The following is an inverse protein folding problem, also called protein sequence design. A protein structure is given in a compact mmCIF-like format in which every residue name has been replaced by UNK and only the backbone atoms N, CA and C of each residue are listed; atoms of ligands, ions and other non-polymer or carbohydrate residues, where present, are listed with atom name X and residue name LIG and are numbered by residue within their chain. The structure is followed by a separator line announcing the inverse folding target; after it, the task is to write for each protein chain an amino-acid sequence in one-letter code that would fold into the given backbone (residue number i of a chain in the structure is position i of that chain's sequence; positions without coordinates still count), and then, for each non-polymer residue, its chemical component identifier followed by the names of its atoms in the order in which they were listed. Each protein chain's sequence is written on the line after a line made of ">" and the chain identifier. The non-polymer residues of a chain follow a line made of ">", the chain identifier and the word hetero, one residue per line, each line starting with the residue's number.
data_IF_262812281203
#
_entry.id   IF_262812281203
#
_cell.length_a   1.000
_cell.length_b   1.000
_cell.length_c   1.000
_cell.angle_alpha   90.00
_cell.angle_beta   90.00
_cell.angle_gamma   90.00
#
_symmetry.space_group_name_H-M   'P 1'
#
loop_
_entity.id
_entity.type
_entity.pdbx_description
1 polymer ?
#
# COMPACT_ATOMS: atom_id res chain seq x y z
N UNK A 1 -15.98 -29.89 4.03
CA UNK A 1 -15.15 -31.02 3.98
C UNK A 1 -15.22 -31.44 2.23
N UNK A 2 -14.78 -30.56 1.62
CA UNK A 2 -14.70 -30.89 0.03
C UNK A 2 -13.52 -30.89 -0.37
N UNK A 3 -12.94 -31.78 -0.56
CA UNK A 3 -11.38 -32.29 -1.32
C UNK A 3 -11.21 -31.38 -2.84
N UNK A 4 -10.19 -31.07 -3.00
CA UNK A 4 -9.74 -30.64 -4.44
C UNK A 4 -8.52 -31.64 -4.96
N UNK A 5 -8.42 -32.72 -5.65
CA UNK A 5 -8.17 -33.59 -6.26
C UNK A 5 -6.58 -33.41 -6.73
N UNK A 6 -5.28 -33.42 -6.55
CA UNK A 6 -4.34 -33.23 -6.88
C UNK A 6 -3.81 -34.07 -8.02
N UNK A 7 -4.01 -33.78 -9.49
CA UNK A 7 -3.17 -34.84 -10.40
C UNK A 7 -2.29 -33.99 -11.30
N UNK A 8 -0.83 -34.51 -10.90
CA UNK A 8 0.01 -34.38 -11.92
C UNK A 8 -0.01 -35.61 -12.88
N UNK A 9 0.30 -34.96 -14.45
CA UNK A 9 0.90 -36.27 -14.94
C UNK A 9 1.72 -35.15 -16.04
N UNK A 10 3.13 -35.93 -15.83
CA UNK A 10 4.06 -35.12 -17.22
C UNK A 10 3.88 -35.70 -18.55
N UNK A 11 4.47 -35.27 -19.56
CA UNK A 11 4.55 -35.47 -20.83
C UNK A 11 5.82 -34.67 -21.36
N UNK A 12 7.04 -35.63 -21.23
CA UNK A 12 8.11 -35.92 -22.17
C UNK A 12 8.09 -35.12 -23.29
N UNK A 13 9.35 -34.41 -23.35
CA UNK A 13 10.17 -33.60 -25.15
C UNK A 13 10.60 -34.83 -25.27
N UNK A 14 10.78 -35.19 -26.86
CA UNK A 14 12.47 -35.66 -27.10
C UNK A 14 13.43 -34.97 -27.88
N UNK A 15 14.92 -35.36 -27.31
CA UNK A 15 15.46 -34.59 -27.92
C UNK A 15 16.13 -35.38 -29.33
N UNK A 16 16.55 -34.39 -29.74
CA UNK A 16 17.76 -35.00 -31.32
C UNK A 16 18.49 -33.55 -31.50
N UNK A 17 19.78 -33.34 -31.76
CA UNK A 17 20.79 -34.33 -31.28
C UNK A 17 21.95 -33.20 -31.76
N UNK A 18 23.11 -33.40 -31.12
CA UNK A 18 24.39 -33.16 -31.86
C UNK A 18 25.37 -32.37 -32.61
N UNK A 19 26.37 -31.63 -31.87
CA UNK A 19 27.19 -31.45 -32.75
C UNK A 19 28.08 -30.97 -31.70
N UNK A 20 29.38 -31.76 -31.24
CA UNK A 20 30.82 -31.57 -30.58
C UNK A 20 31.67 -30.05 -31.24
N UNK A 21 32.18 -29.26 -30.13
CA UNK A 21 33.49 -29.44 -30.72
C UNK A 21 34.13 -28.64 -29.45
N UNK A 22 35.46 -29.43 -29.12
CA UNK A 22 36.58 -29.38 -27.71
C UNK A 22 37.24 -28.81 -27.50
N UNK A 23 37.30 -28.07 -26.58
CA UNK A 23 38.97 -27.30 -26.18
C UNK A 23 39.02 -27.40 -24.37
N UNK A 24 39.24 -28.28 -24.23
CA UNK A 24 40.60 -28.33 -23.21
C UNK A 24 41.23 -26.83 -22.53
N UNK A 25 41.03 -26.72 -21.47
CA UNK A 25 42.27 -26.79 -20.27
C UNK A 25 42.13 -26.69 -18.69
N UNK A 26 42.62 -27.37 -18.26
CA UNK A 26 42.98 -27.77 -16.84
C UNK A 26 43.72 -26.41 -15.97
N UNK A 27 43.01 -25.84 -14.92
CA UNK A 27 44.11 -25.64 -13.79
C UNK A 27 43.82 -25.76 -12.55
N UNK A 28 43.65 -26.89 -12.06
CA UNK A 28 43.81 -26.52 -10.49
C UNK A 28 44.69 -25.74 -10.09
N UNK A 29 44.43 -25.01 -8.80
CA UNK A 29 45.19 -25.07 -7.68
C UNK A 29 44.87 -24.70 -6.34
N UNK A 30 45.02 -25.77 -5.43
CA UNK A 30 45.23 -25.26 -3.73
C UNK A 30 46.00 -24.69 -3.23
N UNK A 31 46.50 -24.72 -2.34
CA UNK A 31 47.12 -23.98 -0.94
C UNK A 31 47.63 -22.59 -1.06
N UNK A 32 47.05 -21.66 0.03
CA UNK A 32 48.14 -22.23 1.55
C UNK A 32 46.88 -21.03 2.78
N UNK A 33 47.15 -21.62 4.37
CA UNK A 33 47.25 -21.60 5.31
C UNK A 33 47.58 -20.05 5.72
N UNK A 34 47.29 -19.65 6.56
CA UNK A 34 47.52 -18.51 7.65
C UNK A 34 49.00 -18.08 7.76
N UNK A 35 49.25 -17.17 8.92
CA UNK A 35 49.17 -16.94 10.40
C UNK A 35 48.18 -15.44 10.71
N UNK A 36 47.34 -15.86 11.80
CA UNK A 36 47.23 -16.30 13.26
C UNK A 36 48.40 -15.19 14.01
N UNK A 37 47.29 -14.04 14.65
CA UNK A 37 47.96 -13.50 15.36
C UNK A 37 47.61 -13.06 16.51
N UNK A 38 48.09 -13.22 17.87
CA UNK A 38 48.11 -13.85 19.30
C UNK A 38 47.98 -12.31 19.42
N UNK A 39 46.96 -12.38 20.36
CA UNK A 39 46.84 -10.96 21.50
C UNK A 39 45.87 -11.25 22.43
N UNK A 40 46.24 -11.71 23.61
CA UNK A 40 45.23 -11.77 25.06
C UNK A 40 46.19 -11.46 26.18
N UNK A 41 44.86 -10.91 26.94
CA UNK A 41 45.22 -10.67 28.34
C UNK A 41 44.38 -8.96 28.80
N UNK A 42 43.66 -9.44 29.95
CA UNK A 42 43.52 -8.54 31.06
C UNK A 42 42.04 -8.27 30.61
N UNK A 43 40.89 -8.29 31.47
CA UNK A 43 40.66 -9.01 33.00
C UNK A 43 40.74 -8.52 33.90
N UNK A 44 39.68 -7.77 34.56
CA UNK A 44 38.97 -7.20 35.58
C UNK A 44 37.84 -7.21 36.12
N UNK A 45 36.82 -8.17 36.59
CA UNK A 45 36.23 -8.38 37.92
C UNK A 45 35.98 -7.72 38.97
N UNK A 46 35.02 -6.68 39.12
CA UNK A 46 35.73 -5.85 40.90
C UNK A 46 33.45 -5.46 40.46
N UNK A 47 33.29 -6.65 41.26
CA UNK A 47 31.83 -6.52 41.86
C UNK A 47 31.64 -5.26 43.03
N UNK A 48 30.80 -4.50 43.45
CA UNK A 48 30.17 -3.86 44.07
C UNK A 48 28.69 -3.86 44.57
N UNK A 49 28.17 -4.49 45.85
CA UNK A 49 26.79 -4.47 45.95
C UNK A 49 26.62 -3.43 47.16
N UNK A 50 25.18 -3.22 46.88
CA UNK A 50 23.93 -1.94 48.42
C UNK A 50 24.42 -1.12 48.56
N UNK A 51 23.76 -0.24 47.94
CA UNK A 51 22.53 0.47 49.16
C UNK A 51 21.30 0.52 48.49
N UNK A 52 20.39 0.91 49.27
CA UNK A 52 18.81 0.72 48.97
C UNK A 52 18.05 2.32 49.03
N UNK A 53 17.30 2.32 48.61
CA UNK A 53 16.04 3.48 48.38
C UNK A 53 16.03 3.68 49.76
N UNK A 54 15.10 5.46 49.28
CA UNK A 54 14.11 5.69 50.00
C UNK A 54 12.56 6.00 49.05
N UNK A 55 11.42 5.54 49.07
CA UNK A 55 10.27 5.76 49.07
C UNK A 55 9.81 7.25 49.25
N UNK A 56 9.63 7.90 48.01
CA UNK A 56 8.27 8.78 48.41
C UNK A 56 7.62 9.05 46.99
N UNK A 57 6.13 8.78 47.35
CA UNK A 57 4.69 8.76 46.49
C UNK A 57 4.41 10.44 46.38
N UNK A 58 4.33 10.13 45.02
CA UNK A 58 3.06 11.35 44.72
C UNK A 58 2.84 11.35 43.19
N UNK A 59 1.62 11.17 43.20
CA UNK A 59 0.34 11.13 42.30
C UNK A 59 -0.94 12.28 43.05
N UNK A 60 -1.28 12.92 42.01
CA UNK A 60 -1.95 12.95 40.76
C UNK A 60 -2.34 14.13 40.18
N UNK A 61 -3.15 14.46 39.06
CA UNK A 61 -4.03 14.09 38.38
C UNK A 61 -3.78 14.01 36.84
N UNK A 62 -4.67 12.65 36.67
CA UNK A 62 -5.48 12.05 35.36
C UNK A 62 -6.21 13.80 34.59
N UNK A 63 -5.56 13.76 33.35
CA UNK A 63 -6.29 14.77 32.27
C UNK A 63 -7.04 13.95 31.58
N UNK A 64 -8.13 13.41 31.23
CA UNK A 64 -9.08 12.99 30.21
C UNK A 64 -8.89 14.13 29.09
N UNK A 65 -8.69 12.87 28.35
CA UNK A 65 -8.90 13.66 26.58
C UNK A 65 -10.17 14.18 26.07
N UNK A 66 -10.41 15.48 25.54
CA UNK A 66 -11.47 15.47 25.24
C UNK A 66 -11.62 15.25 23.76
N UNK A 67 -12.62 14.72 22.85
CA UNK A 67 -12.75 14.21 21.45
C UNK A 67 -12.59 15.60 20.33
N UNK A 68 -12.02 15.57 19.06
CA UNK A 68 -11.86 15.95 18.17
C UNK A 68 -13.31 16.71 17.56
N UNK A 69 -13.48 17.56 17.43
CA UNK A 69 -14.67 18.03 16.96
C UNK A 69 -14.45 19.56 15.97
N UNK A 70 -14.64 19.98 15.07
CA UNK A 70 -14.90 21.15 14.16
C UNK A 70 -14.76 22.01 14.45
N UNK A 71 -13.82 22.68 13.38
CA UNK A 71 -13.43 24.17 13.19
C UNK A 71 -14.96 25.19 13.01
N UNK A 72 -15.60 25.61 13.85
CA UNK A 72 -15.70 26.82 13.81
C UNK A 72 -16.11 28.23 14.54
N UNK A 73 -14.95 29.11 13.72
CA UNK A 73 -14.73 30.13 14.50
C UNK A 73 -16.04 31.01 14.75
N UNK A 74 -16.75 31.36 16.10
CA UNK A 74 -17.42 31.90 16.44
C UNK A 74 -17.31 33.03 17.16
N UNK A 75 -16.46 34.61 16.40
CA UNK A 75 -16.16 35.45 17.94
C UNK A 75 -17.22 35.82 18.32
N UNK A 76 -17.23 36.66 19.57
CA UNK A 76 -18.56 37.61 20.27
C UNK A 76 -18.00 38.54 20.16
N UNK A 77 -18.47 39.63 20.00
CA UNK A 77 -18.34 41.10 20.66
C UNK A 77 -18.41 41.76 19.77
N UNK A 78 -20.01 42.60 19.57
CA UNK A 78 -19.53 44.19 19.74
C UNK A 78 -21.07 44.84 19.54
N UNK A 79 -21.35 45.75 20.45
CA UNK A 79 -22.91 46.21 20.77
C UNK A 79 -23.54 47.22 19.56
N UNK A 80 -24.90 46.96 19.45
CA UNK A 80 -25.75 47.70 19.21
C UNK A 80 -25.65 48.98 18.15
N UNK A 81 -26.44 49.11 16.77
CA UNK A 81 -26.70 50.67 16.33
C UNK A 81 -27.38 50.99 15.12
N UNK A 82 -28.67 51.01 15.26
CA UNK A 82 -29.58 51.30 13.84
C UNK A 82 -29.41 51.08 12.48
N UNK A 83 -30.48 50.61 12.31
CA UNK A 83 -31.34 50.72 10.96
C UNK A 83 -30.32 51.37 9.51
N UNK A 84 -30.48 50.22 8.07
CA UNK A 84 -30.14 50.96 7.06
C UNK A 84 -31.15 49.51 6.61
N UNK A 85 -32.34 49.99 6.22
CA UNK A 85 -33.47 49.50 5.22
C UNK A 85 -32.91 49.82 3.74
N UNK A 86 -32.37 48.65 3.12
CA UNK A 86 -32.74 48.52 1.46
C UNK A 86 -33.53 47.53 0.76
N UNK A 87 -34.34 47.70 -0.12
CA UNK A 87 -35.09 46.88 -0.52
C UNK A 87 -33.87 46.49 -1.99
N UNK A 88 -33.57 45.31 -2.55
CA UNK A 88 -33.78 45.01 -3.94
C UNK A 88 -34.19 43.75 -4.07
N UNK A 89 -35.18 43.63 -4.59
CA UNK A 89 -35.79 42.29 -5.76
C UNK A 89 -34.83 42.38 -6.68
N UNK A 90 -34.12 40.72 -6.59
CA UNK A 90 -33.63 40.50 -8.26
C UNK A 90 -34.61 39.06 -8.02
N UNK A 91 -35.02 38.41 -8.93
CA UNK A 91 -36.03 37.57 -9.44
C UNK A 91 -35.05 36.38 -10.20
N UNK A 92 -34.67 35.57 -9.59
CA UNK A 92 -33.81 34.54 -9.67
C UNK A 92 -34.79 33.31 -10.09
N UNK A 93 -35.02 33.35 -11.05
CA UNK A 93 -35.94 32.32 -12.23
C UNK A 93 -34.67 31.21 -12.40
N UNK A 94 -34.82 30.32 -12.16
CA UNK A 94 -34.12 29.35 -12.60
C UNK A 94 -33.28 28.31 -11.97
N UNK A 95 -34.32 27.27 -11.61
CA UNK A 95 -34.24 25.63 -11.21
C UNK A 95 -33.01 25.01 -11.64
N UNK A 96 -31.90 25.15 -11.38
CA UNK A 96 -31.19 23.75 -11.11
C UNK A 96 -31.40 23.31 -10.06
N UNK A 97 -32.33 22.32 -10.42
CA UNK A 97 -32.38 20.64 -9.66
C UNK A 97 -30.85 20.55 -8.69
N UNK A 98 -30.57 20.37 -7.51
CA UNK A 98 -29.43 19.87 -7.22
C UNK A 98 -29.51 18.37 -7.93
N UNK A 99 -28.23 17.88 -9.06
CA UNK A 99 -28.58 16.88 -8.95
C UNK A 99 -28.22 15.93 -8.79
N UNK A 100 -29.08 15.05 -7.89
CA UNK A 100 -29.38 13.79 -7.03
C UNK A 100 -28.70 13.28 -7.84
N UNK A 101 -26.94 12.87 -7.30
CA UNK A 101 -25.75 11.60 -8.32
C UNK A 101 -26.78 10.34 -7.21
N UNK A 102 -27.42 10.12 -8.68
CA UNK A 102 -27.96 9.14 -8.25
C UNK A 102 -26.95 7.60 -8.23
N UNK A 103 -26.59 7.69 -6.83
CA UNK A 103 -25.34 6.64 -6.85
C UNK A 103 -25.27 5.28 -7.15
N UNK A 104 -25.14 5.12 -8.55
CA UNK A 104 -25.14 3.77 -9.51
C UNK A 104 -24.11 3.39 -9.10
N UNK A 105 -23.94 2.23 -8.30
CA UNK A 105 -22.58 1.55 -7.94
C UNK A 105 -22.21 0.38 -9.53
N UNK A 106 -21.14 1.01 -10.17
CA UNK A 106 -20.33 0.96 -11.35
C UNK A 106 -20.02 -0.87 -10.90
N UNK A 107 -20.41 -1.85 -11.30
CA UNK A 107 -20.41 -3.64 -10.97
C UNK A 107 -20.14 -4.40 -12.33
N UNK A 108 -20.02 -3.41 -13.16
CA UNK A 108 -19.96 -3.59 -14.66
C UNK A 108 -18.62 -3.05 -15.60
N UNK A 109 -18.04 -3.65 -16.54
CA UNK A 109 -17.37 -2.81 -17.82
C UNK A 109 -18.19 -1.98 -18.25
N UNK A 110 -19.51 -2.37 -18.59
CA UNK A 110 -20.19 -1.36 -19.51
C UNK A 110 -20.77 -0.34 -19.01
N UNK A 111 -20.92 -0.53 -17.50
CA UNK A 111 -21.36 0.98 -16.89
C UNK A 111 -20.21 1.91 -16.63
N UNK A 112 -18.70 1.07 -16.15
CA UNK A 112 -17.75 1.97 -16.23
C UNK A 112 -17.45 2.84 -17.69
N UNK A 113 -17.48 1.61 -18.74
CA UNK A 113 -17.63 2.84 -20.05
C UNK A 113 -18.83 3.95 -20.38
N UNK A 114 -19.62 3.99 -19.80
CA UNK A 114 -20.67 4.70 -20.68
C UNK A 114 -21.22 6.00 -19.11
N UNK A 115 -20.51 5.47 -17.81
CA UNK A 115 -20.33 6.33 -16.50
C UNK A 115 -19.75 7.69 -17.13
N UNK A 116 -20.68 8.84 -16.79
CA UNK A 116 -20.12 10.63 -16.44
C UNK A 116 -18.67 10.09 -16.02
N UNK A 117 -18.48 11.34 -16.23
CA UNK A 117 -16.46 11.54 -16.15
C UNK A 117 -16.43 10.93 -14.52
N UNK A 118 -16.99 12.06 -13.86
CA UNK A 118 -17.09 12.13 -12.20
C UNK A 118 -17.41 10.53 -11.44
N UNK A 119 -18.27 10.06 -12.01
CA UNK A 119 -18.57 9.06 -11.16
C UNK A 119 -17.52 7.95 -11.51
N UNK A 120 -16.91 7.40 -12.65
CA UNK A 120 -15.92 6.64 -12.88
C UNK A 120 -15.06 7.23 -12.29
N UNK A 121 -14.23 8.43 -12.37
CA UNK A 121 -13.26 8.86 -11.67
C UNK A 121 -13.33 8.09 -10.15
N UNK A 122 -14.14 8.44 -9.81
CA UNK A 122 -14.66 8.50 -8.27
C UNK A 122 -14.36 6.80 -8.38
N UNK A 123 -15.08 6.33 -9.16
CA UNK A 123 -14.85 4.75 -8.63
C UNK A 123 -13.52 4.09 -8.95
N UNK A 124 -12.52 4.69 -9.90
CA UNK A 124 -11.26 3.92 -10.33
C UNK A 124 -10.46 4.85 -9.08
N UNK A 125 -10.55 5.76 -8.58
CA UNK A 125 -9.87 6.30 -6.93
C UNK A 125 -10.05 5.02 -5.96
N UNK A 126 -10.80 4.42 -5.96
CA UNK A 126 -11.22 3.16 -5.31
C UNK A 126 -9.87 1.87 -5.43
N UNK A 127 -9.64 1.89 -6.79
CA UNK A 127 -8.61 1.04 -7.16
C UNK A 127 -7.26 1.53 -7.18
N UNK A 128 -7.13 2.78 -7.42
CA UNK A 128 -5.43 3.45 -7.09
C UNK A 128 -5.81 4.71 -6.89
N UNK A 129 -5.68 5.30 -5.91
CA UNK A 129 -6.08 6.32 -5.11
C UNK A 129 -5.29 7.33 -5.82
N UNK A 130 -4.26 7.37 -6.69
CA UNK A 130 -3.77 8.31 -7.60
C UNK A 130 -5.01 8.82 -8.79
N UNK A 131 -4.93 10.44 -8.56
CA UNK A 131 -5.64 11.54 -9.43
C UNK A 131 -5.54 11.31 -10.82
N UNK A 132 -4.38 11.87 -11.24
CA UNK A 132 -3.67 11.68 -12.35
C UNK A 132 -4.03 10.12 -12.99
N UNK A 133 -3.79 9.15 -12.47
CA UNK A 133 -3.86 7.77 -13.03
C UNK A 133 -5.71 7.17 -13.74
N UNK A 134 -6.36 8.34 -12.20
CA UNK A 134 -7.75 8.01 -12.95
C UNK A 134 -8.53 8.68 -13.95
N UNK A 135 -8.07 9.90 -13.94
CA UNK A 135 -7.81 10.81 -15.25
C UNK A 135 -8.13 9.98 -16.31
N UNK A 136 -6.53 9.60 -16.28
CA UNK A 136 -5.95 9.08 -17.29
C UNK A 136 -6.48 7.31 -18.03
N UNK A 137 -7.00 7.02 -17.26
CA UNK A 137 -8.00 5.48 -17.19
C UNK A 137 -9.81 6.21 -17.67
N UNK A 138 -9.75 6.59 -16.90
CA UNK A 138 -11.52 7.58 -17.60
C UNK A 138 -11.10 8.28 -19.35
N UNK A 139 -10.02 8.24 -19.42
CA UNK A 139 -9.55 9.42 -20.70
C UNK A 139 -9.51 8.17 -21.73
N UNK A 140 -9.03 7.59 -21.55
CA UNK A 140 -8.95 5.80 -22.55
C UNK A 140 -9.96 5.17 -22.55
N UNK A 141 -11.34 5.00 -22.15
CA UNK A 141 -12.67 4.39 -22.38
C UNK A 141 -13.42 4.74 -23.77
N UNK A 142 -13.68 3.51 -24.68
CA UNK A 142 -13.95 2.26 -23.99
C UNK A 142 -13.19 1.65 -23.45
N UNK A 143 -13.20 0.73 -22.84
CA UNK A 143 -12.29 -0.48 -22.85
C UNK A 143 -13.08 -2.01 -23.72
N UNK A 144 -12.54 -3.02 -24.12
CA UNK A 144 -13.25 -3.77 -24.96
C UNK A 144 -13.59 -5.17 -24.11
N UNK A 145 -12.91 -5.33 -22.86
CA UNK A 145 -12.78 -6.16 -21.71
C UNK A 145 -12.40 -5.95 -20.61
N UNK A 146 -11.85 -6.26 -19.08
CA UNK A 146 -11.92 -6.38 -18.40
C UNK A 146 -9.92 -6.63 -18.05
N UNK A 147 -9.46 -7.09 -19.28
CA UNK A 147 -8.02 -7.60 -19.58
C UNK A 147 -7.27 -6.34 -19.99
N UNK A 148 -8.11 -5.60 -21.14
CA UNK A 148 -7.78 -4.48 -21.94
C UNK A 148 -7.28 -3.60 -20.28
N UNK A 149 -8.78 -3.43 -19.51
CA UNK A 149 -8.74 -2.35 -18.58
C UNK A 149 -7.45 -2.25 -17.72
N UNK A 150 -7.19 -3.74 -17.19
CA UNK A 150 -6.27 -3.89 -16.42
C UNK A 150 -4.81 -3.70 -16.57
N UNK A 151 -4.62 -4.01 -17.93
CA UNK A 151 -3.07 -3.96 -18.28
C UNK A 151 -2.55 -2.32 -19.33
N UNK A 152 -3.85 -1.45 -19.73
CA UNK A 152 -4.29 -0.49 -19.93
C UNK A 152 -3.70 0.62 -18.66
N UNK A 153 -4.24 0.32 -17.34
CA UNK A 153 -4.38 0.69 -16.12
C UNK A 153 -2.98 0.62 -14.99
N UNK A 154 -2.43 -0.87 -15.77
CA UNK A 154 -1.28 -1.08 -15.45
C UNK A 154 0.01 -0.29 -15.62
N UNK A 155 0.04 -0.01 -16.87
CA UNK A 155 0.67 0.85 -17.91
C UNK A 155 1.03 1.80 -17.75
N UNK A 156 -0.28 2.80 -17.23
CA UNK A 156 -0.23 3.67 -16.77
C UNK A 156 0.33 4.11 -15.69
N UNK A 157 0.55 3.30 -14.92
CA UNK A 157 1.43 3.42 -13.40
C UNK A 157 2.30 3.41 -13.69
N UNK A 158 3.33 2.51 -14.58
CA UNK A 158 4.92 2.65 -15.07
C UNK A 158 4.85 4.66 -16.00
N UNK A 159 4.40 5.21 -16.11
CA UNK A 159 4.26 6.58 -16.80
C UNK A 159 4.10 7.53 -15.75
N UNK A 160 3.68 7.30 -14.39
CA UNK A 160 3.19 8.07 -13.34
C UNK A 160 4.48 8.75 -12.34
N UNK A 161 4.88 10.19 -12.36
CA UNK A 161 6.13 10.21 -11.39
C UNK A 161 5.72 10.33 -10.20
N UNK A 162 6.59 10.20 -9.44
CA UNK A 162 6.46 9.79 -7.68
C UNK A 162 5.45 10.57 -7.10
N UNK A 163 5.24 11.52 -7.26
CA UNK A 163 4.40 12.71 -6.17
C UNK A 163 2.85 11.25 -6.51
N UNK A 164 2.74 11.28 -7.72
CA UNK A 164 1.40 10.82 -7.90
C UNK A 164 1.26 9.04 -7.61
N UNK A 165 2.90 8.62 -7.82
CA UNK A 165 2.71 7.09 -6.72
C UNK A 165 2.60 7.40 -4.88
N UNK A 166 3.19 8.53 -4.81
CA UNK A 166 3.27 8.77 -3.04
C UNK A 166 1.52 9.08 -2.91
N UNK A 167 0.93 10.07 -3.77
CA UNK A 167 -0.79 10.02 -3.36
C UNK A 167 -1.31 9.05 -3.21
N UNK A 168 -1.33 8.12 -4.31
CA UNK A 168 -1.34 6.95 -4.19
C UNK A 168 -1.22 6.01 -3.02
N UNK A 169 -0.20 5.68 -2.60
CA UNK A 169 0.50 5.09 -0.91
C UNK A 169 -0.17 5.82 -0.10
N UNK A 170 -0.36 7.02 0.07
CA UNK A 170 -0.74 8.00 1.08
C UNK A 170 -2.58 7.01 1.84
N UNK A 171 -2.91 6.10 0.81
CA UNK A 171 -4.59 6.01 0.87
C UNK A 171 -4.67 4.60 1.12
N UNK A 172 -3.21 3.88 1.28
CA UNK A 172 -3.05 2.21 1.31
C UNK A 172 -2.97 2.13 3.09
N UNK A 173 -4.24 0.93 3.48
CA UNK A 173 -3.88 0.47 4.84
C UNK A 173 -2.08 -0.58 4.93
N UNK A 174 -1.46 -0.55 5.82
CA UNK A 174 -0.55 -0.71 6.46
C UNK A 174 -0.98 -2.91 6.41
N UNK A 175 0.08 -3.41 5.99
CA UNK A 175 0.09 -4.82 6.01
C UNK A 175 0.04 -5.57 7.84
N UNK A 176 -0.62 -6.37 8.04
CA UNK A 176 -0.73 -6.37 8.97
C UNK A 176 -1.69 -5.77 9.71
N UNK A 177 -2.59 -4.62 9.57
CA UNK A 177 -3.41 -3.66 10.10
C UNK A 177 -5.09 -3.99 10.08
N UNK A 178 -5.87 -3.96 11.16
CA UNK A 178 -6.96 -4.46 10.82
C UNK A 178 -8.06 -3.73 9.61
N UNK A 179 -8.43 -4.12 8.37
CA UNK A 179 -8.79 -2.89 7.59
C UNK A 179 -10.46 -3.05 8.20
N UNK A 180 -11.12 -1.55 8.82
CA UNK A 180 -12.19 -2.07 9.05
C UNK A 180 -13.11 -1.25 7.88
N UNK A 181 -14.34 -1.82 7.39
CA UNK A 181 -15.44 -0.50 6.83
C UNK A 181 -15.89 -1.59 5.43
N UNK A 182 -16.69 -0.82 4.76
CA UNK A 182 -17.29 -1.13 3.47
C UNK A 182 -17.10 -0.71 2.06
N UNK A 183 -16.22 -0.25 2.33
CA UNK A 183 -15.55 0.40 0.63
C UNK A 183 -15.08 -0.30 -0.07
N UNK A 184 -15.29 -0.31 -1.58
CA UNK A 184 -14.36 -1.12 -2.34
C UNK A 184 -12.87 -1.74 -2.20
N UNK A 185 -12.17 0.31 -1.78
CA UNK A 185 -10.89 -0.52 -1.22
C UNK A 185 -10.02 -1.37 0.11
N UNK A 186 -11.64 -0.99 0.95
CA UNK A 186 -11.29 -1.99 2.71
C UNK A 186 -11.83 -3.63 1.77
N UNK A 187 -12.93 -3.45 1.22
CA UNK A 187 -13.04 -5.08 0.63
C UNK A 187 -11.55 -5.45 -0.07
N UNK A 188 -11.06 -5.27 -1.44
CA UNK A 188 -9.91 -5.55 -1.11
C UNK A 188 -8.80 -5.68 -0.84
N UNK A 189 -8.65 -4.31 -0.06
CA UNK A 189 -6.99 -4.70 0.78
C UNK A 189 -7.81 -6.08 2.15
N UNK A 190 -8.78 -6.27 2.31
CA UNK A 190 -8.65 -7.44 3.05
C UNK A 190 -9.18 -8.87 2.53
N UNK A 191 -9.19 -8.86 1.38
CA UNK A 191 -8.71 -10.06 0.61
C UNK A 191 -7.48 -10.39 0.29
N UNK A 192 -7.01 -9.28 -0.44
CA UNK A 192 -5.43 -9.27 0.10
C UNK A 192 -4.32 -9.71 1.14
N UNK A 193 -4.85 -9.14 2.17
CA UNK A 193 -4.54 -9.83 3.29
C UNK A 193 -4.60 -11.14 3.76
N UNK A 194 -5.87 -11.61 3.05
CA UNK A 194 -6.22 -12.48 3.93
C UNK A 194 -5.08 -13.66 4.41
N UNK A 195 -4.42 -14.15 3.79
CA UNK A 195 -3.10 -14.77 4.47
C UNK A 195 -1.74 -14.48 5.37
N UNK A 196 -2.21 -13.17 6.02
CA UNK A 196 -1.51 -12.77 7.02
C UNK A 196 -2.19 -13.03 8.12
N UNK A 197 -1.40 -14.03 8.56
CA UNK A 197 -1.75 -14.67 10.26
C UNK A 197 -1.16 -14.27 11.61
N UNK A 198 -1.92 -13.95 12.37
CA UNK A 198 -1.61 -13.20 13.75
C UNK A 198 -0.26 -13.04 14.15
N UNK A 199 0.39 -14.35 14.37
CA UNK A 199 2.06 -14.86 14.79
C UNK A 199 2.60 -13.95 14.54
N UNK A 200 2.71 -13.38 12.88
CA UNK A 200 4.13 -13.13 12.21
C UNK A 200 3.44 -11.02 12.67
N UNK A 201 2.46 -10.68 13.18
CA UNK A 201 1.86 -9.72 13.37
C UNK A 201 2.52 -8.84 13.67
N UNK A 202 3.32 -8.76 14.69
CA UNK A 202 4.48 -8.22 15.87
C UNK A 202 5.49 -7.76 15.15
N UNK A 203 6.06 -9.08 14.30
CA UNK A 203 6.91 -8.42 13.67
C UNK A 203 6.79 -7.98 12.13
N UNK A 204 5.96 -8.17 11.33
CA UNK A 204 5.40 -7.12 10.50
C UNK A 204 5.55 -5.35 10.86
N UNK A 205 4.57 -5.34 11.99
CA UNK A 205 4.69 -3.97 12.61
C UNK A 205 5.83 -3.31 12.90
N UNK A 206 6.71 -4.15 13.58
CA UNK A 206 8.33 -3.86 13.62
C UNK A 206 8.86 -3.84 12.49
N UNK A 207 8.87 -4.27 11.58
CA UNK A 207 9.36 -4.18 10.20
C UNK A 207 8.98 -2.77 9.32
N UNK A 208 7.51 -2.65 8.99
CA UNK A 208 7.09 -1.23 8.84
C UNK A 208 7.05 -0.29 8.75
N UNK A 209 7.24 0.33 10.74
CA UNK A 209 8.02 1.26 11.09
C UNK A 209 9.48 0.93 10.60
N UNK A 210 10.24 0.54 10.20
CA UNK A 210 11.98 0.69 10.07
C UNK A 210 11.89 0.76 8.89
N UNK A 211 10.47 0.79 7.53
CA UNK A 211 10.47 0.97 6.60
C UNK A 211 10.46 2.02 5.84
N UNK A 212 8.84 2.83 6.91
CA UNK A 212 8.32 3.76 7.06
C UNK A 212 9.37 5.40 7.62
N UNK A 213 10.06 4.92 8.47
CA UNK A 213 11.07 5.90 8.79
C UNK A 213 12.57 5.90 7.49
N UNK A 214 12.90 4.44 7.36
CA UNK A 214 13.71 4.34 5.97
C UNK A 214 13.36 5.12 4.30
N UNK A 215 11.94 5.20 4.05
CA UNK A 215 11.94 5.39 3.02
C UNK A 215 10.43 7.03 2.97
N UNK A 216 9.99 6.66 3.74
CA UNK A 216 9.12 7.90 3.96
C UNK A 216 7.64 7.27 3.74
N UNK A 217 7.39 6.23 3.24
CA UNK A 217 6.23 5.91 2.88
C UNK A 217 5.66 4.19 3.26
N UNK A 218 4.19 4.01 3.40
CA UNK A 218 4.02 2.81 3.54
C UNK A 218 4.63 1.79 2.75
N UNK A 219 4.87 0.46 3.11
CA UNK A 219 5.49 -0.82 2.92
C UNK A 219 4.05 -1.59 1.84
N UNK A 220 4.48 -1.37 0.62
CA UNK A 220 3.30 -1.55 -0.42
C UNK A 220 3.87 -3.18 -1.33
N UNK A 221 3.28 -4.69 -0.91
CA UNK A 221 3.44 -5.43 -1.78
C UNK A 221 1.95 -6.08 -2.41
N UNK A 222 1.82 -6.94 -3.68
CA UNK A 222 0.74 -7.75 -3.92
C UNK A 222 0.95 -8.96 -3.30
N UNK A 223 -0.32 -8.39 -2.17
CA UNK A 223 0.09 -9.78 -0.84
C UNK A 223 -0.99 -11.19 -1.60
N UNK A 224 -1.86 -11.02 -2.43
CA UNK A 224 -2.48 -11.93 -2.74
C UNK A 224 -1.49 -13.60 -3.00
N UNK A 225 -1.90 -14.69 -2.41
CA UNK A 225 -1.06 -15.66 -3.06
C UNK A 225 0.60 -15.69 -2.17
N UNK A 226 0.38 -14.57 -0.92
CA UNK A 226 1.80 -14.79 -0.33
C UNK A 226 1.19 -15.06 1.32
N UNK A 227 2.39 -15.75 1.91
CA UNK A 227 1.95 -16.15 3.44
C UNK A 227 2.79 -15.01 4.15
N UNK A 228 2.43 -14.70 5.50
CA UNK A 228 3.22 -13.26 6.68
C UNK A 228 4.56 -13.84 6.12
N UNK A 229 5.28 -15.20 6.51
CA UNK A 229 6.61 -15.08 6.62
C UNK A 229 7.33 -14.32 5.08
N UNK A 230 6.57 -14.87 3.62
CA UNK A 230 7.08 -14.49 2.41
C UNK A 230 7.04 -12.84 2.80
N UNK A 231 6.17 -12.25 2.87
CA UNK A 231 5.73 -10.98 2.93
C UNK A 231 7.09 -10.32 3.93
N UNK A 232 7.38 -10.80 5.24
CA UNK A 232 8.21 -10.13 6.28
C UNK A 232 9.14 -10.27 5.40
N UNK A 233 10.01 -11.83 4.52
CA UNK A 233 11.09 -11.95 4.22
C UNK A 233 11.29 -10.74 2.79
N UNK A 234 10.21 -10.24 1.74
CA UNK A 234 10.85 -9.11 0.94
C UNK A 234 10.52 -7.87 1.67
N UNK A 235 9.91 -7.85 2.74
CA UNK A 235 10.23 -6.10 3.11
C UNK A 235 11.52 -5.98 4.00
N UNK A 236 12.13 -7.29 4.55
CA UNK A 236 13.12 -7.56 5.13
C UNK A 236 14.29 -7.03 4.18
N UNK A 237 13.87 -7.72 2.80
CA UNK A 237 15.43 -7.48 1.80
C UNK A 237 15.05 -5.70 1.14
N UNK A 238 13.68 -5.58 0.98
CA UNK A 238 13.71 -4.16 0.43
C UNK A 238 14.01 -3.52 1.33
N UNK A 239 14.53 -3.18 2.30
CA UNK A 239 14.98 -2.59 3.55
C UNK A 239 16.60 -1.96 3.10
N UNK A 240 17.01 -3.07 2.31
CA UNK A 240 18.28 -2.72 1.83
C UNK A 240 18.65 -2.25 0.79
N UNK A 241 17.54 -1.96 -0.58
CA UNK A 241 17.30 -1.21 -1.49
C UNK A 241 17.77 0.36 -1.00
N UNK A 242 18.12 0.85 -2.24
CA UNK A 242 18.35 2.46 -2.24
C UNK A 242 16.92 2.92 -2.88
N UNK A 243 17.07 4.23 -2.40
CA UNK A 243 15.39 5.17 -3.05
C UNK A 243 15.11 4.76 -4.08
N UNK A 244 15.77 4.87 -5.13
CA UNK A 244 15.78 4.86 -6.55
C UNK A 244 15.41 3.56 -6.99
N UNK A 245 15.58 2.40 -6.58
CA UNK A 245 15.48 0.88 -6.51
C UNK A 245 14.14 0.67 -6.30
N UNK A 246 14.04 0.97 -4.89
CA UNK A 246 12.67 1.10 -3.97
C UNK A 246 11.33 1.39 -4.55
N UNK A 247 11.39 2.73 -5.37
CA UNK A 247 10.48 3.73 -5.68
C UNK A 247 9.94 2.76 -7.30
N UNK A 248 11.05 1.88 -7.71
CA UNK A 248 10.43 1.00 -8.95
C UNK A 248 10.13 -0.06 -8.67
N UNK A 249 10.68 -0.39 -7.32
CA UNK A 249 9.72 -1.39 -7.31
C UNK A 249 8.15 -1.55 -6.77
N UNK A 250 8.02 -0.35 -5.84
CA UNK A 250 6.61 -0.37 -5.46
C UNK A 250 6.23 0.45 -6.06
N UNK A 251 6.35 0.86 -7.53
CA UNK A 251 5.92 1.04 -8.81
C UNK A 251 4.85 -0.42 -9.38
N UNK A 252 6.04 -1.35 -9.45
CA UNK A 252 5.75 -2.70 -9.76
C UNK A 252 4.79 -3.07 -8.98
N UNK A 253 4.58 -3.25 -8.02
CA UNK A 253 4.00 -4.08 -6.88
C UNK A 253 2.56 -2.73 -7.08
N UNK A 254 1.97 -1.72 -6.86
CA UNK A 254 0.95 -0.89 -7.31
C UNK A 254 0.15 -1.05 -8.67
N UNK A 255 1.28 -0.98 -9.77
CA UNK A 255 0.82 -2.11 -10.95
C UNK A 255 0.07 -3.25 -10.54
N UNK A 256 0.76 -4.48 -10.17
CA UNK A 256 0.17 -5.85 -9.65
C UNK A 256 -1.13 -5.58 -9.08
N UNK A 257 -1.07 -4.95 -7.90
CA UNK A 257 -2.22 -4.34 -7.09
C UNK A 257 -3.28 -3.78 -8.01
N UNK A 258 -3.13 -2.84 -8.55
CA UNK A 258 -4.33 -1.88 -9.55
C UNK A 258 -4.63 -3.27 -10.60
N UNK A 259 -4.30 -3.95 -11.25
CA UNK A 259 -4.66 -4.68 -12.40
C UNK A 259 -5.27 -6.15 -11.73
N UNK A 260 -5.04 -6.57 -10.54
CA UNK A 260 -5.61 -7.56 -10.17
C UNK A 260 -6.69 -7.14 -9.12
N UNK A 261 -7.19 -5.79 -8.68
CA UNK A 261 -8.14 -5.30 -8.24
C UNK A 261 -9.30 -5.26 -9.57
N UNK A 262 -9.16 -4.34 -10.77
CA UNK A 262 -9.38 -4.25 -11.89
C UNK A 262 -9.89 -5.29 -12.64
N UNK A 263 -9.68 -6.17 -12.71
CA UNK A 263 -9.41 -7.96 -13.21
C UNK A 263 -10.74 -8.56 -12.48
N UNK A 264 -10.40 -8.59 -11.07
CA UNK A 264 -11.56 -9.29 -10.31
C UNK A 264 -12.60 -8.43 -10.27
N UNK A 265 -13.07 -6.87 -10.68
CA UNK A 265 -14.36 -6.21 -10.55
C UNK A 265 -15.22 -6.81 -11.48
N UNK A 266 -14.39 -6.42 -12.49
CA UNK A 266 -14.88 -7.08 -13.94
C UNK A 266 -14.75 -8.43 -14.49
N UNK A 267 -14.23 -9.52 -13.88
CA UNK A 267 -14.37 -10.94 -14.50
C UNK A 267 -15.72 -11.70 -14.91
#
# INVERSE_FOLDING_TARGET
>A
MTEWNSRSNERSSPATGSRRSSVSSSSSRSFTSLPRVDGSIGGNAGSNADRAAPRASDDPPRRCCPPAVLFVFCAPGHTRGSGCSLTSSDEYDGGGQPTVHTGTTITTLSQLNEAPVGEATEHLLAACHSRRWADRVVAGRPYRDAEQLADTASGLIGELDWADIAEALSAHPRIGDRVSGSTSSAQWSRAEQSGVADESRAALIDANRRYEETFGHVFLIRASGRDSAQILAELERRLGNDVAAEREEVRGQLAEITAGRLRGEFA
#
